data_IF_710390657917
#
_entry.id   IF_710390657917
#
_cell.length_a   1.000
_cell.length_b   1.000
_cell.length_c   1.000
_cell.angle_alpha   90.00
_cell.angle_beta   90.00
_cell.angle_gamma   90.00
#
_symmetry.space_group_name_H-M   'P 1'
#
loop_
_entity.id
_entity.type
_entity.pdbx_description
1 polymer ?
#
# COMPACT_ATOMS: atom_id res chain seq x y z
N UNK A 1 -34.90 -74.04 -1.08
CA UNK A 1 -34.36 -72.62 -0.76
C UNK A 1 -32.83 -72.41 -0.59
N UNK A 2 -32.00 -72.14 -1.64
CA UNK A 2 -30.52 -72.10 -1.29
C UNK A 2 -30.24 -70.11 -1.55
N UNK A 3 -29.55 -70.26 -0.03
CA UNK A 3 -29.03 -69.03 0.21
C UNK A 3 -27.83 -68.81 -0.60
N UNK A 4 -27.34 -67.35 -1.53
CA UNK A 4 -26.12 -67.19 -2.44
C UNK A 4 -25.47 -66.19 -1.66
N UNK A 5 -24.56 -66.82 -0.97
CA UNK A 5 -24.11 -65.63 -0.11
C UNK A 5 -22.88 -64.36 -1.36
N UNK A 6 -23.05 -63.66 -1.41
CA UNK A 6 -22.13 -62.77 -2.62
C UNK A 6 -21.20 -62.18 -1.56
N UNK A 7 -19.99 -62.54 -1.21
CA UNK A 7 -18.76 -61.85 -0.71
C UNK A 7 -18.19 -61.01 -1.00
N UNK A 8 -18.58 -59.78 -0.76
CA UNK A 8 -18.28 -58.60 -1.63
C UNK A 8 -16.08 -58.18 -0.98
N UNK A 9 -15.65 -58.57 -1.99
CA UNK A 9 -14.30 -58.68 -1.90
C UNK A 9 -14.06 -56.31 -1.88
N UNK A 10 -13.94 -56.00 -1.24
CA UNK A 10 -13.54 -55.19 -0.50
C UNK A 10 -11.57 -54.98 -0.79
N UNK A 11 -11.22 -54.41 -2.46
CA UNK A 11 -10.17 -53.96 -2.53
C UNK A 11 -9.73 -52.55 -2.14
N UNK A 12 -9.58 -52.31 -1.29
CA UNK A 12 -8.62 -51.41 -0.14
C UNK A 12 -7.56 -51.00 -1.28
N UNK A 13 -7.90 -50.05 -2.12
CA UNK A 13 -6.24 -49.56 -2.62
C UNK A 13 -5.93 -48.71 -1.35
N UNK A 14 -4.68 -49.59 -0.81
CA UNK A 14 -3.75 -48.77 -0.16
C UNK A 14 -3.16 -47.55 -1.46
N UNK A 15 -3.33 -46.31 -1.13
CA UNK A 15 -2.23 -45.59 -1.77
C UNK A 15 -0.84 -45.43 -0.42
N UNK A 16 -0.22 -45.75 -1.30
CA UNK A 16 0.87 -45.91 -0.58
C UNK A 16 1.44 -44.27 0.08
N UNK A 17 0.76 -43.72 0.90
CA UNK A 17 1.30 -42.56 1.24
C UNK A 17 2.75 -42.98 1.70
N UNK A 18 4.03 -42.70 0.77
CA UNK A 18 4.91 -42.30 1.25
C UNK A 18 5.36 -41.09 2.38
N UNK A 19 5.72 -41.58 3.83
CA UNK A 19 6.02 -40.93 4.25
C UNK A 19 6.62 -39.72 3.69
N UNK A 20 6.54 -38.59 3.61
CA UNK A 20 7.09 -37.09 3.15
C UNK A 20 8.36 -37.99 3.60
N UNK A 21 9.70 -37.65 2.57
CA UNK A 21 10.85 -37.86 2.76
C UNK A 21 11.50 -36.56 3.77
N UNK A 22 11.93 -36.92 4.71
CA UNK A 22 12.14 -35.74 5.67
C UNK A 22 13.48 -34.60 5.18
N UNK A 23 12.66 -33.34 4.93
CA UNK A 23 13.82 -32.81 4.17
C UNK A 23 14.71 -32.02 5.21
N UNK A 24 16.17 -32.12 4.35
CA UNK A 24 17.00 -31.58 5.47
C UNK A 24 17.23 -30.14 5.29
N UNK A 25 16.53 -29.16 5.67
CA UNK A 25 16.75 -27.84 5.98
C UNK A 25 18.10 -27.73 6.98
N UNK A 26 18.72 -26.33 6.02
CA UNK A 26 19.83 -25.82 6.64
C UNK A 26 19.78 -25.48 8.56
N UNK A 27 20.69 -25.57 8.91
CA UNK A 27 20.84 -25.37 10.94
C UNK A 27 20.51 -24.07 11.11
N UNK A 28 19.62 -23.50 11.83
CA UNK A 28 19.60 -22.28 12.50
C UNK A 28 20.25 -22.45 14.00
N UNK A 29 21.37 -21.37 13.66
CA UNK A 29 21.96 -21.45 15.34
C UNK A 29 20.87 -21.26 16.47
N UNK A 30 20.94 -21.84 17.70
CA UNK A 30 20.24 -21.15 18.79
C UNK A 30 20.97 -20.36 19.67
N UNK A 31 20.36 -19.20 20.10
CA UNK A 31 21.16 -18.69 21.24
C UNK A 31 20.03 -18.43 22.43
N UNK A 32 21.17 -18.06 23.11
CA UNK A 32 20.37 -17.93 24.42
C UNK A 32 19.99 -16.34 25.05
N UNK A 33 18.77 -15.81 24.24
CA UNK A 33 18.94 -14.32 24.36
C UNK A 33 17.30 -14.21 25.08
N UNK A 34 17.88 -12.80 26.50
CA UNK A 34 16.19 -12.88 27.36
C UNK A 34 15.80 -11.61 26.79
N UNK A 35 14.42 -11.28 26.94
CA UNK A 35 14.42 -9.85 26.67
C UNK A 35 12.90 -9.62 27.77
N UNK A 36 12.98 -8.47 28.07
CA UNK A 36 11.07 -8.13 29.17
C UNK A 36 10.38 -7.45 27.99
N UNK A 37 9.26 -7.79 28.08
CA UNK A 37 8.32 -7.88 27.09
C UNK A 37 6.63 -7.76 27.78
N UNK A 38 6.23 -6.61 28.43
CA UNK A 38 5.12 -5.89 28.99
C UNK A 38 5.34 -6.46 30.31
N UNK A 39 7.00 -6.64 31.24
CA UNK A 39 7.03 -7.23 32.19
C UNK A 39 6.78 -9.02 32.42
N UNK A 40 6.97 -9.34 31.35
CA UNK A 40 6.96 -10.68 31.14
C UNK A 40 8.38 -11.03 30.29
N UNK A 41 9.37 -12.10 31.10
CA UNK A 41 10.51 -12.67 29.91
C UNK A 41 10.30 -13.11 29.84
N UNK A 42 10.78 -12.82 27.96
CA UNK A 42 10.62 -14.05 26.62
C UNK A 42 12.05 -14.37 26.35
N UNK A 43 11.73 -15.72 26.32
CA UNK A 43 13.24 -16.32 25.48
C UNK A 43 13.04 -16.44 24.24
N UNK A 44 13.63 -16.18 23.05
CA UNK A 44 14.05 -15.89 22.32
C UNK A 44 15.36 -16.72 21.68
N UNK A 45 15.35 -17.98 21.35
CA UNK A 45 16.50 -18.65 20.54
C UNK A 45 17.08 -17.54 19.06
N UNK A 46 16.29 -17.20 18.52
CA UNK A 46 16.37 -16.67 17.45
C UNK A 46 16.11 -15.14 17.26
N UNK A 47 16.41 -14.59 18.16
CA UNK A 47 16.37 -12.94 18.62
C UNK A 47 17.51 -12.51 17.77
N UNK A 48 18.80 -12.74 17.12
CA UNK A 48 19.91 -12.56 16.45
C UNK A 48 19.07 -12.24 15.08
N UNK A 49 18.09 -13.15 14.68
CA UNK A 49 17.70 -12.51 13.31
C UNK A 49 17.18 -11.56 12.45
N UNK A 50 16.81 -10.90 13.74
CA UNK A 50 16.20 -9.74 13.73
C UNK A 50 17.22 -8.72 13.10
N UNK A 51 18.39 -9.26 12.96
CA UNK A 51 19.96 -8.41 12.33
C UNK A 51 19.62 -8.79 10.98
N UNK A 52 19.32 -8.30 10.03
CA UNK A 52 19.05 -8.88 8.34
C UNK A 52 20.52 -8.40 7.98
N UNK A 53 21.43 -7.50 8.39
CA UNK A 53 22.72 -6.99 7.87
C UNK A 53 23.95 -7.53 8.33
N UNK A 54 23.71 -8.63 9.10
CA UNK A 54 24.37 -9.64 10.07
C UNK A 54 25.27 -10.52 8.77
N UNK A 55 25.76 -10.85 8.81
CA UNK A 55 26.98 -11.67 8.11
C UNK A 55 26.01 -13.20 8.32
N UNK A 56 26.01 -13.40 9.53
CA UNK A 56 25.64 -15.05 9.44
C UNK A 56 24.36 -14.98 9.08
N UNK A 57 23.34 -14.21 9.25
CA UNK A 57 21.49 -13.92 8.72
C UNK A 57 21.72 -14.14 7.24
N UNK A 58 22.87 -13.58 7.00
CA UNK A 58 22.69 -13.23 4.90
C UNK A 58 23.29 -14.66 5.04
N UNK A 59 24.14 -15.07 5.18
CA UNK A 59 24.40 -16.52 5.13
C UNK A 59 23.61 -17.42 5.06
N UNK A 60 22.56 -17.42 6.16
CA UNK A 60 21.49 -18.21 6.49
C UNK A 60 20.31 -18.37 5.64
N UNK A 61 20.27 -16.93 4.86
CA UNK A 61 18.99 -16.52 4.09
C UNK A 61 19.77 -17.61 2.74
N UNK A 62 20.77 -17.03 2.26
CA UNK A 62 21.49 -17.49 1.27
C UNK A 62 21.44 -19.45 0.86
N UNK A 63 21.39 -19.72 2.14
CA UNK A 63 21.58 -21.64 2.57
C UNK A 63 20.23 -21.75 1.84
N UNK A 64 19.19 -20.91 2.83
CA UNK A 64 17.29 -21.69 2.44
C UNK A 64 17.45 -21.22 0.95
N UNK A 65 17.26 -20.35 0.53
CA UNK A 65 17.33 -19.84 -0.91
C UNK A 65 18.00 -21.05 -1.71
N UNK A 66 19.27 -21.58 -1.48
CA UNK A 66 19.98 -22.52 -2.35
C UNK A 66 19.16 -23.68 -2.15
N UNK A 67 18.62 -24.39 -0.65
CA UNK A 67 17.92 -25.25 -0.54
C UNK A 67 16.47 -25.24 -1.24
N UNK A 68 15.37 -24.18 -1.44
CA UNK A 68 14.10 -24.05 -1.67
C UNK A 68 14.56 -24.20 -3.38
N UNK A 69 15.49 -23.74 -3.99
CA UNK A 69 15.76 -23.56 -5.57
C UNK A 69 16.34 -25.70 -5.93
N UNK A 70 17.06 -26.19 -4.96
CA UNK A 70 17.05 -27.34 -5.14
C UNK A 70 16.01 -28.32 -5.05
N UNK A 71 15.12 -27.90 -3.81
CA UNK A 71 13.84 -28.57 -4.00
C UNK A 71 12.89 -28.35 -4.97
N UNK A 72 12.79 -26.96 -5.46
CA UNK A 72 11.84 -27.04 -6.70
C UNK A 72 12.91 -27.39 -8.46
N UNK A 73 13.41 -28.10 -8.07
CA UNK A 73 14.01 -28.26 -9.40
C UNK A 73 13.29 -29.66 -9.83
N UNK A 74 12.44 -30.07 -10.93
CA UNK A 74 12.09 -30.88 -11.33
C UNK A 74 10.97 -29.94 -12.72
N UNK A 75 10.21 -30.75 -13.54
CA UNK A 75 9.55 -30.74 -14.72
C UNK A 75 8.38 -30.25 -14.53
N UNK A 76 8.05 -30.35 -13.26
CA UNK A 76 6.93 -30.03 -12.80
C UNK A 76 6.63 -28.12 -12.46
N UNK A 77 7.53 -28.05 -11.85
CA UNK A 77 7.79 -26.81 -12.03
C UNK A 77 7.99 -26.13 -12.77
N UNK A 78 9.09 -26.36 -13.96
CA UNK A 78 8.91 -25.23 -15.33
C UNK A 78 7.92 -25.10 -15.77
N UNK A 79 6.99 -26.35 -15.92
CA UNK A 79 5.44 -26.42 -16.42
C UNK A 79 4.76 -25.32 -15.56
N UNK A 80 4.81 -25.42 -14.54
CA UNK A 80 3.93 -24.43 -13.82
C UNK A 80 4.63 -22.57 -13.92
N UNK A 81 6.04 -22.34 -13.98
CA UNK A 81 6.56 -21.16 -14.78
C UNK A 81 5.92 -20.78 -16.01
N UNK A 82 6.27 -21.81 -16.82
CA UNK A 82 5.44 -21.77 -18.00
C UNK A 82 3.91 -21.32 -18.31
N UNK A 83 3.32 -21.98 -17.46
CA UNK A 83 1.57 -21.58 -17.05
C UNK A 83 1.64 -20.05 -17.01
N UNK A 84 2.04 -19.93 -15.88
CA UNK A 84 2.21 -18.26 -15.13
C UNK A 84 2.56 -17.43 -16.17
N UNK A 85 3.81 -17.58 -16.76
CA UNK A 85 4.59 -16.56 -17.68
C UNK A 85 3.54 -16.47 -18.70
N UNK A 86 3.22 -17.02 -19.15
CA UNK A 86 2.05 -17.15 -20.22
C UNK A 86 0.63 -16.06 -19.46
N UNK A 87 0.50 -16.53 -18.75
CA UNK A 87 -0.63 -15.95 -17.97
C UNK A 87 -0.38 -14.41 -17.60
N UNK A 88 0.55 -13.94 -17.04
CA UNK A 88 1.05 -12.92 -16.46
C UNK A 88 1.99 -12.22 -18.18
N UNK A 89 1.86 -12.45 -18.99
CA UNK A 89 2.94 -11.92 -20.61
C UNK A 89 1.42 -11.21 -21.14
N UNK A 90 0.54 -11.07 -20.73
CA UNK A 90 -0.49 -10.32 -20.57
C UNK A 90 -0.74 -8.91 -21.36
N UNK A 91 -0.57 -7.92 -22.60
CA UNK A 91 -0.79 -6.81 -21.57
C UNK A 91 -2.02 -5.62 -21.40
N UNK A 92 -1.54 -5.01 -20.72
CA UNK A 92 -2.40 -4.09 -19.15
C UNK A 92 -2.45 -3.12 -19.98
N UNK A 93 -3.44 -2.47 -19.70
CA UNK A 93 -4.03 -0.92 -19.63
C UNK A 93 -4.81 -0.52 -18.55
N UNK A 94 -4.48 0.44 -17.61
CA UNK A 94 -5.46 0.86 -16.74
C UNK A 94 -5.86 1.55 -17.20
N UNK A 95 -7.61 1.31 -15.44
CA UNK A 95 -8.78 1.65 -16.27
C UNK A 95 -8.78 3.54 -16.94
N UNK A 96 -8.03 4.21 -16.21
CA UNK A 96 -7.79 5.48 -17.00
C UNK A 96 -7.51 5.71 -18.70
N UNK A 97 -6.76 4.89 -19.11
CA UNK A 97 -6.35 4.63 -20.52
C UNK A 97 -7.88 4.93 -21.12
N UNK A 98 -9.06 4.11 -20.99
CA UNK A 98 -10.11 4.39 -21.16
C UNK A 98 -10.98 5.03 -21.02
N UNK A 99 -10.72 6.00 -20.05
CA UNK A 99 -11.46 7.29 -19.75
C UNK A 99 -11.13 8.39 -20.35
N UNK A 100 -11.29 8.96 -21.34
CA UNK A 100 -11.43 10.05 -22.37
C UNK A 100 -10.56 11.13 -21.72
N UNK A 101 -11.31 11.55 -20.47
CA UNK A 101 -10.63 13.10 -19.53
C UNK A 101 -9.58 12.30 -18.84
N UNK A 102 -9.12 11.36 -18.89
CA UNK A 102 -7.56 11.36 -18.11
C UNK A 102 -6.72 11.45 -19.60
N UNK A 103 -5.49 12.68 -19.36
CA UNK A 103 -4.25 12.42 -20.36
C UNK A 103 -3.50 11.50 -19.52
N UNK A 104 -3.29 10.35 -18.75
CA UNK A 104 -2.45 9.49 -18.37
C UNK A 104 -3.22 8.40 -17.74
N UNK A 105 -2.50 7.32 -17.83
CA UNK A 105 -2.78 5.75 -18.10
C UNK A 105 -1.38 4.93 -17.13
N UNK A 106 -1.67 3.50 -16.81
CA UNK A 106 -0.45 2.77 -16.95
C UNK A 106 -0.34 1.47 -17.70
N UNK A 107 0.49 1.04 -18.27
CA UNK A 107 0.79 0.24 -19.75
C UNK A 107 2.18 -0.81 -18.78
N UNK A 108 1.49 -1.76 -19.28
CA UNK A 108 3.02 -2.84 -19.58
C UNK A 108 2.55 -3.84 -20.80
N UNK A 109 3.25 -4.44 -21.20
CA UNK A 109 3.16 -4.81 -22.66
C UNK A 109 3.05 -6.62 -22.55
N UNK A 110 3.67 -6.98 -21.08
CA UNK A 110 3.37 -8.00 -20.65
C UNK A 110 4.82 -8.70 -20.29
N UNK A 111 5.87 -7.54 -20.82
CA UNK A 111 7.07 -8.36 -20.58
C UNK A 111 7.92 -7.56 -19.54
N UNK A 112 7.48 -6.48 -19.30
CA UNK A 112 8.04 -5.43 -18.29
C UNK A 112 7.91 -5.80 -16.87
N UNK A 113 8.69 -5.89 -15.86
CA UNK A 113 8.54 -5.92 -14.70
C UNK A 113 7.66 -5.07 -13.44
N UNK A 114 8.03 -3.88 -14.71
CA UNK A 114 7.10 -2.90 -13.74
C UNK A 114 6.12 -2.11 -15.27
N UNK A 115 5.09 -1.70 -14.64
CA UNK A 115 4.53 -0.47 -15.29
C UNK A 115 4.87 0.91 -15.89
N UNK A 116 4.66 0.41 -16.94
CA UNK A 116 5.19 2.35 -17.68
C UNK A 116 4.11 3.50 -17.20
N UNK A 117 4.55 4.67 -17.08
CA UNK A 117 3.07 5.41 -16.80
C UNK A 117 3.73 6.15 -18.08
N UNK A 118 2.04 6.46 -18.95
CA UNK A 118 1.88 6.76 -20.44
C UNK A 118 1.18 8.21 -20.14
N UNK A 119 2.06 9.44 -21.39
CA UNK A 119 0.67 10.19 -21.52
C UNK A 119 -0.07 9.76 -22.79
N UNK A 120 -1.29 9.85 -22.87
CA UNK A 120 -2.10 9.77 -24.39
C UNK A 120 -1.40 11.14 -24.66
N UNK A 121 -1.48 10.61 -26.35
CA UNK A 121 -1.29 11.77 -27.46
C UNK A 121 -1.58 11.32 -28.60
N UNK A 122 -0.63 11.87 -29.89
CA UNK A 122 -1.13 11.12 -31.31
C UNK A 122 -0.26 9.88 -31.18
N UNK A 123 0.78 9.99 -30.82
CA UNK A 123 1.84 9.00 -30.50
C UNK A 123 1.70 9.12 -28.63
N UNK A 124 1.52 7.97 -28.41
CA UNK A 124 1.71 7.95 -26.75
C UNK A 124 2.61 8.04 -25.69
N UNK A 125 3.37 8.83 -25.18
CA UNK A 125 4.51 9.05 -24.91
C UNK A 125 4.97 8.75 -23.19
N UNK A 126 5.28 7.93 -23.10
CA UNK A 126 6.26 7.88 -21.91
C UNK A 126 6.83 8.74 -20.93
N UNK A 127 6.05 8.50 -19.89
CA UNK A 127 6.43 9.90 -18.66
C UNK A 127 7.41 9.30 -17.58
N UNK A 128 7.08 8.00 -16.79
CA UNK A 128 7.99 7.28 -16.13
C UNK A 128 8.35 5.97 -16.38
N UNK A 129 9.38 5.47 -16.71
CA UNK A 129 9.97 4.36 -16.81
C UNK A 129 10.46 3.17 -15.65
N UNK A 130 10.18 3.17 -14.63
CA UNK A 130 10.51 2.13 -13.28
C UNK A 130 11.54 1.10 -13.58
N UNK A 131 11.64 0.27 -14.85
CA UNK A 131 12.30 -0.73 -15.66
C UNK A 131 14.02 -0.42 -15.72
N UNK A 132 14.36 1.05 -15.75
CA UNK A 132 15.30 1.87 -16.49
C UNK A 132 15.80 2.22 -15.03
N UNK A 133 14.98 2.41 -13.57
CA UNK A 133 15.50 2.62 -12.53
C UNK A 133 16.91 2.11 -11.87
N UNK A 134 16.89 0.76 -11.68
CA UNK A 134 17.86 0.25 -11.03
C UNK A 134 18.33 -0.93 -11.92
N UNK A 135 19.52 -1.77 -11.63
CA UNK A 135 19.99 -2.59 -12.20
C UNK A 135 18.93 -3.76 -12.17
N UNK A 136 18.97 -4.20 -10.45
CA UNK A 136 18.28 -5.16 -10.30
C UNK A 136 16.97 -5.16 -10.33
N UNK A 137 16.48 -3.89 -10.40
CA UNK A 137 14.73 -3.75 -10.75
C UNK A 137 13.61 -3.79 -9.81
N UNK A 138 14.20 -3.16 -8.24
CA UNK A 138 14.19 -2.95 -6.87
C UNK A 138 13.07 -1.85 -7.03
N UNK A 139 13.78 -0.88 -7.52
CA UNK A 139 13.14 0.68 -7.57
C UNK A 139 11.61 0.14 -8.37
N UNK A 140 10.58 1.22 -7.06
CA UNK A 140 8.90 0.83 -8.19
C UNK A 140 8.26 2.26 -7.47
N UNK A 141 7.77 2.40 -8.44
CA UNK A 141 6.61 3.35 -8.47
C UNK A 141 5.21 3.13 -7.66
N UNK A 142 4.95 3.80 -7.08
CA UNK A 142 3.88 3.65 -5.92
C UNK A 142 2.56 4.16 -6.24
N UNK A 143 2.64 5.61 -6.07
CA UNK A 143 2.04 6.95 -6.10
C UNK A 143 2.33 7.45 -7.58
N UNK A 144 1.34 8.04 -7.79
CA UNK A 144 1.41 9.40 -9.01
C UNK A 144 0.21 10.38 -9.09
N UNK A 145 0.61 11.67 -8.99
CA UNK A 145 -0.22 12.98 -9.14
C UNK A 145 0.68 13.99 -9.95
N UNK A 146 -0.64 14.21 -10.21
CA UNK A 146 -0.40 15.16 -11.78
C UNK A 146 -1.08 16.84 -11.12
N UNK A 147 -0.01 17.67 -11.09
CA UNK A 147 -0.48 19.03 -10.36
C UNK A 147 -1.48 19.35 -10.73
N UNK A 148 -2.38 20.15 -10.49
CA UNK A 148 -3.89 20.57 -11.07
C UNK A 148 -3.77 22.18 -11.98
N UNK A 149 -2.56 22.61 -12.40
CA UNK A 149 -2.44 23.68 -13.74
C UNK A 149 -1.38 22.43 -14.47
N UNK A 150 -1.73 20.97 -14.27
CA UNK A 150 -0.74 20.19 -15.23
C UNK A 150 0.68 20.09 -15.62
N UNK A 151 1.63 21.49 -14.50
CA UNK A 151 2.76 21.17 -15.09
C UNK A 151 3.93 20.43 -14.68
N UNK A 152 3.26 19.66 -13.42
CA UNK A 152 4.45 19.26 -12.57
C UNK A 152 3.27 17.42 -12.17
N UNK A 153 4.40 16.32 -12.20
CA UNK A 153 3.87 15.18 -11.64
C UNK A 153 4.96 14.67 -10.72
N UNK A 154 4.27 14.87 -9.55
CA UNK A 154 4.82 14.29 -7.81
C UNK A 154 4.27 12.95 -8.21
N UNK A 155 5.27 12.17 -7.80
CA UNK A 155 5.41 10.50 -7.41
C UNK A 155 6.33 9.74 -6.22
N UNK A 156 5.62 8.56 -6.21
CA UNK A 156 6.46 8.30 -5.37
C UNK A 156 7.21 6.84 -5.57
N UNK A 157 8.22 6.31 -4.59
CA UNK A 157 9.48 5.27 -5.20
C UNK A 157 9.48 5.30 -3.54
N UNK A 158 9.84 3.45 -4.21
CA UNK A 158 10.01 2.20 -3.26
C UNK A 158 11.07 1.46 -3.45
N UNK A 159 12.05 1.15 -2.50
CA UNK A 159 12.92 0.07 -2.96
C UNK A 159 13.07 -1.04 -2.53
N UNK A 160 12.97 -2.30 -2.88
CA UNK A 160 12.78 -3.56 -2.26
C UNK A 160 11.35 -3.92 -1.71
N UNK A 161 10.60 -3.14 -1.86
CA UNK A 161 8.62 -3.59 -1.20
C UNK A 161 8.88 -2.78 -0.13
N UNK A 162 9.99 -2.50 0.52
CA UNK A 162 9.97 -1.65 1.99
C UNK A 162 8.36 -0.70 2.08
N UNK A 163 8.26 -0.31 2.92
CA UNK A 163 6.95 0.44 3.28
C UNK A 163 7.54 2.29 3.06
N UNK A 164 8.52 2.13 3.25
CA UNK A 164 9.43 3.46 2.91
C UNK A 164 9.15 4.05 1.46
N UNK A 165 9.22 5.34 1.57
CA UNK A 165 8.62 6.14 0.10
C UNK A 165 9.60 7.43 0.13
N UNK A 166 10.02 7.76 -1.19
CA UNK A 166 10.62 9.14 -1.46
C UNK A 166 9.48 9.35 -2.51
N UNK A 167 9.14 10.57 -2.81
CA UNK A 167 8.49 11.45 -3.26
C UNK A 167 9.45 12.35 -4.00
N UNK A 168 9.11 12.04 -5.36
CA UNK A 168 9.84 13.16 -6.17
C UNK A 168 9.16 13.85 -6.90
N UNK A 169 9.43 14.73 -7.91
CA UNK A 169 8.86 15.88 -8.14
C UNK A 169 8.96 16.15 -9.96
N UNK A 170 8.62 15.75 -10.99
CA UNK A 170 8.92 15.94 -12.56
C UNK A 170 8.38 17.33 -12.92
N UNK A 171 9.21 18.46 -13.82
CA UNK A 171 8.36 18.94 -14.36
C UNK A 171 7.92 18.71 -15.66
N UNK A 172 6.40 18.62 -16.02
CA UNK A 172 6.44 17.30 -17.38
C UNK A 172 6.43 18.59 -18.69
N UNK A 173 6.86 19.85 -18.47
CA UNK A 173 7.29 20.54 -19.88
C UNK A 173 8.73 20.27 -20.46
N UNK A 174 9.55 20.25 -19.33
CA UNK A 174 10.68 19.10 -19.56
C UNK A 174 11.85 18.02 -19.64
N UNK A 175 10.47 17.23 -19.02
CA UNK A 175 10.92 15.88 -17.82
C UNK A 175 11.59 15.92 -17.28
N UNK A 176 12.42 16.70 -16.74
CA UNK A 176 13.36 16.85 -15.58
C UNK A 176 12.77 17.16 -14.34
N UNK A 177 13.45 15.78 -13.23
CA UNK A 177 13.15 16.07 -11.77
C UNK A 177 13.50 17.33 -11.31
N UNK A 178 12.84 18.39 -10.24
CA UNK A 178 13.49 18.63 -9.24
C UNK A 178 14.45 18.47 -8.47
N UNK A 179 15.45 19.16 -8.19
CA UNK A 179 16.44 18.73 -7.49
C UNK A 179 16.06 17.94 -5.76
N UNK A 180 14.15 18.70 -5.57
CA UNK A 180 13.75 18.41 -4.32
C UNK A 180 12.91 16.70 -4.19
N UNK A 181 13.26 16.45 -3.10
CA UNK A 181 13.20 14.97 -2.71
C UNK A 181 12.42 14.57 -1.50
N UNK A 182 11.19 14.27 -1.52
CA UNK A 182 10.95 14.16 0.16
C UNK A 182 10.61 12.81 0.55
N UNK A 183 11.59 12.73 1.92
CA UNK A 183 11.83 11.26 2.35
C UNK A 183 10.83 10.64 3.34
N UNK A 184 11.21 9.92 4.16
CA UNK A 184 10.32 9.32 5.53
C UNK A 184 8.74 9.44 5.62
N UNK A 185 8.42 9.19 3.59
CA UNK A 185 7.04 9.10 3.77
C UNK A 185 6.92 7.58 3.72
N UNK A 186 5.44 7.24 4.47
CA UNK A 186 5.30 6.11 4.77
C UNK A 186 3.44 6.36 4.56
N UNK A 187 2.84 4.91 4.02
CA UNK A 187 1.50 5.11 4.03
C UNK A 187 0.92 5.80 3.55
N UNK A 188 1.08 6.75 2.17
CA UNK A 188 0.81 8.02 1.96
C UNK A 188 0.29 8.24 0.30
N UNK A 189 -1.16 8.94 0.30
CA UNK A 189 -0.99 9.53 -1.19
C UNK A 189 -0.19 10.69 -1.22
N UNK A 190 -0.25 11.47 -2.70
CA UNK A 190 0.26 12.51 -2.49
C UNK A 190 -0.50 13.52 -3.41
N UNK A 191 -1.26 14.50 -2.59
CA UNK A 191 -1.96 15.35 -2.77
C UNK A 191 -1.83 17.06 -2.85
N UNK A 192 -1.85 17.27 -4.14
CA UNK A 192 -1.29 18.56 -5.04
C UNK A 192 -2.59 20.09 -3.48
N UNK A 193 -1.80 20.64 -3.40
CA UNK A 193 -2.91 21.96 -3.11
C UNK A 193 -3.08 23.06 -4.14
N UNK A 194 -4.19 23.53 -4.51
CA UNK A 194 -5.16 23.71 -5.87
C UNK A 194 -4.50 24.68 -6.73
N UNK A 195 -3.75 25.44 -5.75
CA UNK A 195 -2.80 26.52 -6.36
C UNK A 195 -1.64 25.66 -6.96
N UNK A 196 -1.16 24.47 -6.99
CA UNK A 196 -0.10 24.08 -7.31
C UNK A 196 1.41 24.48 -6.75
N UNK A 197 1.01 24.79 -5.52
CA UNK A 197 2.39 25.40 -5.05
C UNK A 197 3.29 24.72 -4.28
N UNK A 198 2.68 23.16 -4.02
CA UNK A 198 3.00 22.33 -3.02
C UNK A 198 2.10 21.11 -3.02
N UNK A 199 2.83 20.00 -1.91
CA UNK A 199 2.19 18.39 -2.02
C UNK A 199 2.09 18.38 -0.53
N UNK A 200 0.90 18.08 -0.16
CA UNK A 200 0.67 17.43 1.24
C UNK A 200 0.76 15.90 1.27
N UNK A 201 1.50 15.34 1.95
CA UNK A 201 1.84 13.76 2.20
C UNK A 201 2.01 13.25 3.36
N UNK A 202 1.56 12.23 3.78
CA UNK A 202 2.04 11.21 5.55
C UNK A 202 3.56 11.15 5.80
N UNK A 203 3.60 11.57 6.84
CA UNK A 203 5.45 11.38 7.17
C UNK A 203 5.63 10.82 8.35
N UNK A 204 6.34 9.60 8.60
CA UNK A 204 6.36 9.58 10.18
C UNK A 204 8.22 10.36 10.55
N UNK A 205 8.06 9.79 11.63
CA UNK A 205 9.84 10.58 12.38
C UNK A 205 10.67 9.46 11.68
N UNK A 206 12.27 9.69 11.09
CA UNK A 206 13.19 8.82 10.55
C UNK A 206 13.67 7.67 11.52
N UNK A 207 13.14 6.72 11.03
CA UNK A 207 13.46 5.20 11.97
C UNK A 207 14.84 5.66 12.35
N UNK A 208 15.50 4.88 13.76
CA UNK A 208 16.94 4.61 14.25
C UNK A 208 17.35 3.61 13.32
N UNK A 209 18.64 3.86 13.02
CA UNK A 209 19.18 3.08 11.73
C UNK A 209 19.17 1.90 12.11
N UNK A 210 19.77 1.25 13.60
CA UNK A 210 19.93 0.08 14.25
C UNK A 210 18.56 -0.72 14.18
N UNK A 211 17.56 -0.17 13.74
CA UNK A 211 16.04 -0.89 14.28
C UNK A 211 15.21 -0.54 13.28
N UNK A 212 15.84 -0.23 11.93
CA UNK A 212 14.75 0.57 10.88
C UNK A 212 13.93 -0.88 10.26
N UNK A 213 13.84 -1.86 10.27
CA UNK A 213 12.96 -3.00 9.95
C UNK A 213 11.91 -3.24 10.77
N UNK A 214 13.05 -3.19 12.35
CA UNK A 214 11.83 -3.76 13.71
C UNK A 214 11.17 -2.72 14.31
N UNK A 215 11.68 -1.81 14.16
CA UNK A 215 10.81 0.10 14.40
C UNK A 215 9.39 0.22 14.71
N UNK A 216 8.31 0.02 15.14
CA UNK A 216 6.94 0.33 15.28
C UNK A 216 7.09 2.05 14.34
N UNK A 217 6.27 2.44 13.33
CA UNK A 217 5.63 3.71 13.23
C UNK A 217 5.07 4.11 13.81
N UNK A 218 5.17 5.30 14.78
CA UNK A 218 4.31 6.19 15.48
C UNK A 218 4.51 7.61 15.20
N UNK A 219 3.64 8.69 15.71
CA UNK A 219 3.74 9.74 15.53
C UNK A 219 3.76 10.86 14.15
N UNK A 220 2.75 9.81 12.68
CA UNK A 220 2.39 9.68 11.76
C UNK A 220 1.88 11.62 12.11
N UNK A 221 2.15 12.30 10.87
CA UNK A 221 1.61 13.34 10.90
C UNK A 221 1.72 13.65 9.01
N UNK A 222 0.64 14.87 8.90
CA UNK A 222 0.53 15.33 6.84
C UNK A 222 1.33 16.45 7.62
N UNK A 223 2.31 16.40 6.37
CA UNK A 223 3.04 17.83 5.89
C UNK A 223 3.03 18.21 5.01
N UNK A 224 3.03 19.48 4.30
CA UNK A 224 3.05 20.20 3.33
C UNK A 224 4.38 20.37 3.24
N UNK A 225 5.18 20.15 1.87
CA UNK A 225 6.27 20.95 0.82
C UNK A 225 5.52 21.57 0.01
N UNK A 226 6.54 23.23 -0.16
CA UNK A 226 6.64 23.95 -1.23
C UNK A 226 7.56 23.46 -2.63
N UNK A 227 6.82 23.21 -3.47
CA UNK A 227 8.13 22.51 -4.19
C UNK A 227 8.72 23.62 -4.66
N UNK A 228 8.68 25.02 -4.76
CA UNK A 228 9.61 26.24 -5.08
C UNK A 228 10.54 26.41 -4.24
N UNK A 229 10.38 26.48 -3.15
CA UNK A 229 11.12 27.01 -1.57
C UNK A 229 12.07 25.72 -0.74
N UNK A 230 11.41 24.64 -1.24
CA UNK A 230 11.78 23.05 -0.53
C UNK A 230 11.40 23.15 0.90
N UNK A 231 10.32 24.27 1.72
CA UNK A 231 9.71 24.43 3.10
C UNK A 231 8.59 23.58 3.17
N UNK A 232 9.45 22.93 4.31
CA UNK A 232 8.19 21.60 5.11
C UNK A 232 8.07 22.14 6.18
N UNK A 233 6.48 22.09 6.17
CA UNK A 233 5.68 22.52 7.64
C UNK A 233 4.69 21.33 7.92
N UNK A 234 4.72 20.95 8.88
CA UNK A 234 3.47 20.39 9.46
C UNK A 234 2.05 20.97 9.40
N UNK A 235 1.69 20.19 8.99
CA UNK A 235 -0.18 20.20 8.28
C UNK A 235 -0.97 20.41 9.58
N UNK A 236 -0.61 18.90 9.89
CA UNK A 236 -2.04 18.49 10.75
C UNK A 236 -1.38 17.19 11.22
N UNK A 237 -1.25 16.93 12.86
CA UNK A 237 -1.05 15.31 13.66
C UNK A 237 -0.50 15.49 14.56
N UNK A 238 0.53 14.22 14.85
CA UNK A 238 1.08 14.20 16.28
C UNK A 238 0.30 14.54 17.47
N UNK A 239 -0.84 14.26 17.50
CA UNK A 239 -2.12 14.18 18.29
C UNK A 239 -1.94 12.81 19.11
N UNK A 240 -1.54 11.49 18.81
CA UNK A 240 -1.84 10.47 19.07
C UNK A 240 -0.83 9.40 18.84
N UNK A 241 0.56 9.02 19.03
CA UNK A 241 1.20 8.17 18.39
C UNK A 241 0.85 7.11 17.42
N UNK A 242 -0.11 6.29 18.36
CA UNK A 242 -1.08 5.40 17.50
C UNK A 242 -1.95 5.77 15.86
N UNK A 243 -1.79 7.08 16.00
CA UNK A 243 -2.81 7.15 15.03
C UNK A 243 -2.21 7.78 13.58
N UNK A 244 -2.40 7.13 12.04
CA UNK A 244 -2.61 7.61 10.77
C UNK A 244 -3.07 8.79 10.08
N UNK A 245 -2.97 9.01 9.26
CA UNK A 245 -3.56 10.24 9.12
C UNK A 245 -3.56 10.13 7.20
N UNK A 246 -5.00 10.12 6.69
CA UNK A 246 -5.31 10.63 4.77
C UNK A 246 -5.35 11.83 4.73
N UNK A 247 -5.11 12.77 4.15
CA UNK A 247 -5.61 13.98 3.72
C UNK A 247 -6.23 13.88 2.11
N UNK A 248 -7.34 14.39 1.82
CA UNK A 248 -8.20 14.76 0.60
C UNK A 248 -8.89 15.93 0.35
N UNK A 249 -8.38 16.51 -0.87
CA UNK A 249 -9.32 18.26 -0.80
C UNK A 249 -10.17 17.96 -1.51
N UNK A 250 -11.52 18.69 -0.99
CA UNK A 250 -12.76 18.76 -2.03
C UNK A 250 -13.14 19.97 -2.24
N UNK A 251 -13.32 19.86 -3.21
CA UNK A 251 -13.74 21.32 -3.93
C UNK A 251 -12.42 22.29 -3.99
N UNK A 252 -12.54 23.72 -4.89
CA UNK A 252 -11.68 24.93 -4.98
C UNK A 252 -11.23 25.27 -3.51
N UNK A 253 -10.32 23.69 -2.55
CA UNK A 253 -9.39 24.08 -1.24
C UNK A 253 -10.19 24.53 0.05
N UNK A 254 -11.50 24.81 -0.21
CA UNK A 254 -12.38 25.39 0.54
C UNK A 254 -12.25 24.61 1.93
N UNK A 255 -12.44 22.80 1.50
CA UNK A 255 -12.53 22.06 2.55
C UNK A 255 -11.60 20.90 2.75
N UNK A 256 -11.08 20.59 3.73
CA UNK A 256 -9.92 19.19 3.20
C UNK A 256 -10.44 18.59 4.19
N UNK A 257 -10.80 17.34 4.03
CA UNK A 257 -11.49 15.84 4.54
C UNK A 257 -9.84 15.01 5.15
N UNK A 258 -10.29 14.99 6.14
CA UNK A 258 -9.35 14.43 7.35
C UNK A 258 -9.42 12.91 7.54
N UNK A 259 -8.94 11.73 6.61
CA UNK A 259 -9.44 10.27 7.56
C UNK A 259 -8.03 10.12 8.64
N UNK A 260 -8.87 9.72 9.89
CA UNK A 260 -7.59 9.54 11.49
C UNK A 260 -8.06 8.18 11.28
N UNK A 261 -6.74 7.28 11.43
CA UNK A 261 -7.36 5.81 11.60
C UNK A 261 -6.20 5.41 12.79
N UNK A 262 -6.72 5.28 13.68
CA UNK A 262 -6.18 4.62 14.66
C UNK A 262 -5.94 2.75 14.76
N UNK A 263 -4.98 2.34 15.15
CA UNK A 263 -4.62 0.61 15.02
C UNK A 263 -5.13 0.15 13.58
N UNK A 264 -5.53 -0.98 13.43
CA UNK A 264 -6.34 -1.62 12.62
C UNK A 264 -7.72 -1.75 11.87
N UNK A 265 -8.69 -1.11 13.26
CA UNK A 265 -10.13 -0.68 13.25
C UNK A 265 -10.64 0.48 13.59
N UNK A 266 -10.13 1.65 14.07
CA UNK A 266 -10.87 2.74 14.64
C UNK A 266 -10.38 3.93 13.34
N UNK A 267 -11.53 3.93 12.28
CA UNK A 267 -11.58 5.17 10.93
C UNK A 267 -12.52 6.13 11.62
N UNK A 268 -11.88 7.47 11.69
CA UNK A 268 -12.88 8.64 11.56
C UNK A 268 -12.24 9.61 10.44
N UNK A 269 -13.52 10.37 9.98
CA UNK A 269 -13.49 11.75 9.15
C UNK A 269 -13.53 12.67 9.66
N UNK A 270 -12.59 14.00 9.59
CA UNK A 270 -13.05 15.31 9.89
C UNK A 270 -12.96 16.34 9.00
N UNK A 271 -14.11 17.10 8.93
CA UNK A 271 -13.61 18.24 8.10
C UNK A 271 -13.28 19.31 8.55
N UNK A 272 -11.98 19.76 7.47
CA UNK A 272 -11.66 21.26 7.71
C UNK A 272 -12.09 21.78 7.02
N UNK A 273 -13.16 23.21 7.70
CA UNK A 273 -12.81 24.48 6.09
C UNK A 273 -11.51 25.73 7.02
N UNK A 274 -11.31 26.87 6.34
CA UNK A 274 -10.63 27.63 6.23
C UNK A 274 -10.06 27.78 7.32
N UNK A 275 -9.66 27.23 8.40
CA UNK A 275 -9.11 27.28 9.53
C UNK A 275 -8.80 26.10 10.44
N UNK A 276 -7.25 25.68 10.99
CA UNK A 276 -7.07 24.90 10.97
C UNK A 276 -7.32 24.47 12.83
N UNK A 277 -8.14 25.81 13.04
CA UNK A 277 -8.87 25.19 14.40
C UNK A 277 -10.53 24.78 14.30
N UNK A 278 -10.39 24.36 13.55
CA UNK A 278 -12.18 23.58 13.40
C UNK A 278 -12.03 22.11 12.61
N UNK A 279 -11.01 21.70 12.91
CA UNK A 279 -11.60 19.93 12.72
C UNK A 279 -13.03 20.02 13.15
N UNK A 280 -13.69 19.12 12.91
CA UNK A 280 -15.10 18.65 13.19
C UNK A 280 -15.12 17.35 12.67
N UNK A 281 -15.24 16.43 14.11
CA UNK A 281 -15.43 14.89 13.16
C UNK A 281 -17.01 15.25 12.46
N UNK A 282 -17.07 14.32 11.68
CA UNK A 282 -18.37 13.99 10.52
C UNK A 282 -18.53 12.65 10.44
N UNK A 283 -18.19 11.72 11.11
CA UNK A 283 -18.65 10.46 11.40
C UNK A 283 -18.86 10.05 12.44
N UNK A 284 -20.15 9.24 13.16
CA UNK A 284 -19.43 8.86 14.65
C UNK A 284 -18.44 8.21 15.09
N UNK A 285 -17.54 8.47 15.96
CA UNK A 285 -16.13 8.26 16.07
C UNK A 285 -16.11 6.20 16.45
N UNK A 286 -15.71 5.27 16.12
CA UNK A 286 -15.37 4.22 15.84
C UNK A 286 -16.54 3.28 16.61
N UNK A 287 -17.83 3.81 15.61
CA UNK A 287 -18.97 2.97 15.30
C UNK A 287 -19.45 2.57 14.08
N UNK A 288 -18.57 2.81 13.19
CA UNK A 288 -18.74 2.07 11.74
C UNK A 288 -17.61 2.52 11.13
N UNK A 289 -17.50 1.35 10.02
CA UNK A 289 -17.24 1.87 8.89
C UNK A 289 -17.21 3.00 7.56
N UNK A 290 -16.85 3.99 7.29
CA UNK A 290 -16.72 4.59 6.21
C UNK A 290 -16.09 4.78 5.22
N UNK A 291 -16.20 4.78 4.00
CA UNK A 291 -15.42 4.85 2.88
C UNK A 291 -15.72 5.71 2.06
N UNK A 292 -14.94 7.05 1.86
CA UNK A 292 -15.53 8.67 1.34
C UNK A 292 -15.41 7.98 -0.18
N UNK A 293 -16.49 8.21 -1.50
CA UNK A 293 -17.04 8.22 -2.75
C UNK A 293 -16.46 9.37 -3.53
N UNK A 294 -16.57 10.01 -3.21
CA UNK A 294 -17.43 11.68 -3.79
C UNK A 294 -18.00 12.58 -3.15
N UNK A 295 -17.42 13.93 -3.22
CA UNK A 295 -18.21 15.39 -3.15
C UNK A 295 -19.04 15.88 -3.56
N UNK A 296 -19.96 16.74 -4.09
CA UNK A 296 -20.62 17.52 -4.35
C UNK A 296 -21.01 18.39 -4.12
N UNK A 297 -21.44 19.56 -4.69
CA UNK A 297 -21.22 21.37 -3.67
C UNK A 297 -22.21 21.35 -2.54
N UNK A 298 -22.78 20.39 -2.43
CA UNK A 298 -23.45 20.21 -0.79
C UNK A 298 -23.58 19.28 0.39
N UNK A 299 -22.44 18.25 0.10
CA UNK A 299 -22.12 17.27 0.58
C UNK A 299 -21.13 16.24 0.18
N UNK A 300 -20.68 15.34 1.47
CA UNK A 300 -19.61 14.32 1.14
C UNK A 300 -20.25 12.50 1.10
N UNK A 301 -20.17 11.75 0.23
CA UNK A 301 -20.83 10.76 0.22
C UNK A 301 -20.00 9.82 0.62
N UNK A 302 -20.33 8.69 1.08
CA UNK A 302 -20.03 8.00 2.11
C UNK A 302 -20.50 6.22 1.56
N UNK A 303 -19.58 5.43 1.58
CA UNK A 303 -20.15 3.55 1.63
C UNK A 303 -20.30 3.96 2.97
N UNK A 304 -21.35 2.88 3.89
CA UNK A 304 -21.10 2.90 5.69
C UNK A 304 -22.04 1.77 5.50
N UNK A 305 -20.74 1.01 7.04
CA UNK A 305 -21.65 -0.22 7.43
C UNK A 305 -22.58 -0.09 8.68
N UNK A 306 -22.93 1.42 8.80
CA UNK A 306 -23.48 1.84 10.36
C UNK A 306 -24.84 1.87 9.87
N UNK A 307 -25.48 0.91 11.03
CA UNK A 307 -26.72 0.12 10.75
C UNK A 307 -27.44 -0.41 9.49
N UNK A 308 -26.05 -1.04 8.60
CA UNK A 308 -26.63 -1.59 7.53
C UNK A 308 -25.36 -2.59 7.26
N UNK A 309 -25.82 -4.30 7.46
CA UNK A 309 -24.72 -4.81 7.45
C UNK A 309 -24.23 -5.10 6.00
N UNK A 310 -24.89 -4.74 4.91
CA UNK A 310 -24.07 -5.22 3.91
C UNK A 310 -23.92 -3.94 3.54
N UNK A 311 -22.99 -2.73 3.76
CA UNK A 311 -23.23 -1.59 3.66
C UNK A 311 -24.48 -0.89 2.94
N UNK A 312 -24.56 0.70 3.16
CA UNK A 312 -25.60 1.57 2.59
C UNK A 312 -24.52 2.84 2.32
N UNK A 313 -24.95 3.70 0.80
CA UNK A 313 -24.62 4.56 0.59
C UNK A 313 -25.95 6.00 1.04
N UNK A 314 -24.32 7.33 1.94
CA UNK A 314 -25.00 8.11 2.67
C UNK A 314 -24.27 9.84 1.93
N UNK A 315 -24.92 10.59 2.36
CA UNK A 315 -24.58 11.70 2.24
C UNK A 315 -24.35 12.50 3.43
N UNK A 316 -23.41 13.59 3.77
CA UNK A 316 -23.58 13.98 5.10
C UNK A 316 -23.16 15.61 4.16
N UNK A 317 -24.29 16.67 4.57
CA UNK A 317 -24.31 17.76 4.26
C UNK A 317 -23.23 18.58 4.86
N UNK A 318 -22.62 19.72 3.58
CA UNK A 318 -21.34 20.25 4.53
C UNK A 318 -22.52 21.76 5.32
N UNK A 319 -23.99 22.18 5.23
CA UNK A 319 -24.64 22.86 6.05
C UNK A 319 -25.15 22.80 7.13
N UNK A 320 -24.99 21.10 7.75
CA UNK A 320 -25.34 20.95 9.19
C UNK A 320 -24.83 19.92 9.38
N UNK A 321 -24.24 19.20 8.90
CA UNK A 321 -23.26 17.35 9.09
C UNK A 321 -24.20 16.74 9.47
N UNK A 322 -25.74 16.31 8.58
CA UNK A 322 -26.60 15.64 8.94
C UNK A 322 -26.39 15.07 7.79
N UNK A 323 -26.47 13.15 8.44
CA UNK A 323 -26.34 12.43 7.35
C UNK A 323 -27.68 11.71 6.92
N UNK A 324 -27.85 11.63 5.72
CA UNK A 324 -29.14 11.09 4.71
C UNK A 324 -28.94 10.27 4.16
N UNK A 325 -29.73 9.13 3.71
CA UNK A 325 -29.86 7.76 3.00
C UNK A 325 -29.92 8.62 2.18
N UNK A 326 -28.82 7.70 1.03
CA UNK A 326 -29.02 8.12 -0.72
C UNK A 326 -29.66 6.52 -1.43
N UNK A 327 -28.72 5.51 -1.24
CA UNK A 327 -29.15 3.95 -1.21
C UNK A 327 -28.98 3.35 -0.25
N UNK A 328 -30.43 2.50 -0.16
CA UNK A 328 -30.65 1.84 1.03
C UNK A 328 -29.97 0.52 0.89
N UNK A 329 -29.29 -0.19 2.33
CA UNK A 329 -29.25 -1.99 1.86
C UNK A 329 -29.31 -2.03 1.61
N UNK A 330 -28.96 -3.24 0.66
CA UNK A 330 -29.84 -4.47 -0.29
C UNK A 330 -28.89 -5.59 0.26
N UNK A 331 -30.57 -6.56 0.40
CA UNK A 331 -30.25 -7.75 0.53
C UNK A 331 -29.08 -8.72 -0.30
#
# INVERSE_FOLDING_TARGET
>A
MRYLLILFLLTSCSADLSSPESLNYPESKRESTNYNLHGTTVIDPYFYMEDFESPYVVEWSNQQNAFVESYLEGSEISTIQDILSEAYSSEYFSMSYFNPESDYYFYNSGSEQHHLYMKKGADDAVILDPNLWSDDQTLNLDKVSVSPNKKYLAYSVSNGGVDWRTIKIMDLETNNNLELEITEVKFSDINWKSDSSGVYYNKYPKPIQENRLSQQSYDAAIYFTNISTGNEELFYGKVNPEQNYTVSFIGEDKNILIKVVTGSEEENFYLYGNSIQALQPITPINEASFNYVHADNEGLFFITNLEANNYRLVKISFSDLQMTEVVAEQD
#
